data_IF_146802674252
#
_entry.id   IF_146802674252
#
_cell.length_a   1.000
_cell.length_b   1.000
_cell.length_c   1.000
_cell.angle_alpha   90.00
_cell.angle_beta   90.00
_cell.angle_gamma   90.00
#
_symmetry.space_group_name_H-M   'P 1'
#
loop_
_entity.id
_entity.type
_entity.pdbx_description
1 polymer ?
#
# COMPACT_ATOMS: atom_id res chain seq x y z
N UNK A 1 -6.22 1.83 11.61
CA UNK A 1 -4.96 2.21 11.50
C UNK A 1 -5.05 2.80 10.36
N UNK A 2 -4.38 4.98 10.52
CA UNK A 2 -4.31 5.56 9.67
C UNK A 2 -2.89 5.55 9.25
N UNK A 3 -2.66 5.44 8.23
CA UNK A 3 -1.17 5.54 7.41
C UNK A 3 -1.42 6.65 6.40
N UNK A 4 -0.50 7.41 6.63
CA UNK A 4 -0.53 8.69 5.80
C UNK A 4 -0.37 8.18 4.67
N UNK A 5 -0.07 7.29 4.07
CA UNK A 5 0.63 6.21 2.45
C UNK A 5 -0.81 5.97 2.34
N UNK A 6 -1.78 5.01 2.58
CA UNK A 6 -2.95 4.90 2.16
C UNK A 6 -4.01 5.61 3.00
N UNK A 7 -4.27 6.37 3.11
CA UNK A 7 -5.15 7.58 3.72
C UNK A 7 -6.64 7.02 3.97
N UNK A 8 -7.07 6.23 3.03
CA UNK A 8 -8.30 5.15 3.10
C UNK A 8 -8.31 4.24 4.11
N UNK A 9 -7.07 3.86 4.26
CA UNK A 9 -6.74 2.72 4.99
C UNK A 9 -7.14 1.44 4.44
N UNK A 10 -6.74 1.39 2.71
CA UNK A 10 -7.20 -0.04 1.87
C UNK A 10 -5.86 0.54 1.12
N UNK A 11 -4.92 -0.77 0.67
CA UNK A 11 -4.27 -0.30 -0.44
C UNK A 11 -4.84 -1.29 -1.88
N UNK A 12 -5.50 -0.75 -2.86
CA UNK A 12 -6.11 -1.10 -3.75
C UNK A 12 -5.13 -2.09 -4.78
N UNK A 13 -5.17 -3.25 -5.74
CA UNK A 13 -4.46 -3.96 -6.28
C UNK A 13 -5.19 -4.05 -7.73
N UNK A 14 -4.91 -3.19 -8.50
CA UNK A 14 -5.81 -3.40 -10.17
C UNK A 14 -4.80 -4.47 -10.53
N UNK A 15 -5.14 -5.66 -10.64
CA UNK A 15 -4.06 -6.78 -11.45
C UNK A 15 -5.25 -6.96 -13.16
N UNK A 16 -4.56 -6.69 -13.86
CA UNK A 16 -5.11 -7.10 -15.22
C UNK A 16 -6.25 -8.19 -15.71
N UNK A 17 -5.22 -8.87 -15.00
CA UNK A 17 -5.61 -10.66 -15.29
C UNK A 17 -6.69 -10.63 -14.23
N UNK A 18 -6.94 -10.39 -13.35
CA UNK A 18 -8.23 -10.47 -12.93
C UNK A 18 -9.57 -9.56 -12.88
N UNK A 19 -8.90 -8.44 -13.14
CA UNK A 19 -10.31 -7.54 -14.46
C UNK A 19 -10.75 -8.23 -15.55
N UNK A 20 -10.05 -8.91 -16.25
CA UNK A 20 -10.28 -9.75 -17.56
C UNK A 20 -11.05 -10.67 -17.12
N UNK A 21 -10.52 -11.98 -16.20
CA UNK A 21 -11.84 -12.95 -15.78
C UNK A 21 -13.11 -12.57 -15.34
N UNK A 22 -12.96 -11.63 -14.68
CA UNK A 22 -14.21 -10.78 -14.19
C UNK A 22 -15.41 -9.64 -15.62
N UNK A 23 -14.47 -9.51 -16.68
CA UNK A 23 -14.86 -8.65 -17.58
C UNK A 23 -15.20 -7.95 -17.38
N UNK A 24 -14.22 -6.88 -16.73
CA UNK A 24 -14.28 -5.78 -15.93
C UNK A 24 -13.23 -5.15 -17.09
N UNK A 25 -13.66 -3.70 -16.71
CA UNK A 25 -12.52 -2.55 -17.25
C UNK A 25 -11.62 -1.90 -16.44
N UNK A 26 -10.41 -1.94 -16.50
CA UNK A 26 -9.83 -1.21 -14.96
C UNK A 26 -9.82 0.06 -15.42
N UNK A 27 -10.36 0.90 -16.33
CA UNK A 27 -10.36 2.28 -16.51
C UNK A 27 -11.71 2.89 -15.61
N UNK A 28 -12.58 1.48 -15.30
CA UNK A 28 -14.08 1.92 -14.49
C UNK A 28 -14.06 1.17 -12.71
N UNK A 29 -12.86 0.50 -12.73
CA UNK A 29 -12.32 0.19 -11.39
C UNK A 29 -11.69 1.16 -10.66
N UNK A 30 -10.71 1.84 -11.49
CA UNK A 30 -9.42 3.32 -10.96
C UNK A 30 -10.89 4.71 -10.54
N UNK A 31 -11.93 4.50 -10.93
CA UNK A 31 -12.54 5.55 -11.34
C UNK A 31 -13.28 5.38 -10.31
N UNK A 32 -14.26 3.97 -10.19
CA UNK A 32 -14.58 3.93 -8.36
C UNK A 32 -14.01 3.93 -7.31
N UNK A 33 -12.89 3.52 -7.83
CA UNK A 33 -11.89 3.25 -6.46
C UNK A 33 -11.53 4.68 -6.17
N UNK A 34 -11.13 5.94 -7.07
CA UNK A 34 -11.23 6.96 -6.58
C UNK A 34 -12.15 8.45 -6.38
N UNK A 35 -13.70 7.74 -6.49
CA UNK A 35 -14.72 8.59 -6.03
C UNK A 35 -14.96 8.14 -4.53
N UNK A 36 -14.43 6.91 -4.23
CA UNK A 36 -14.45 6.50 -2.61
C UNK A 36 -12.96 7.08 -1.78
N UNK A 37 -11.84 7.60 -2.29
CA UNK A 37 -10.99 8.49 -1.82
C UNK A 37 -9.82 7.18 -1.63
N UNK A 38 -10.22 5.94 -2.47
CA UNK A 38 -9.21 4.34 -2.10
C UNK A 38 -7.80 4.88 -3.32
N UNK A 39 -6.57 6.16 -2.86
CA UNK A 39 -5.96 5.93 -3.53
C UNK A 39 -4.28 6.46 -2.37
N UNK A 40 -3.12 5.67 -2.70
CA UNK A 40 -3.12 5.54 -3.98
C UNK A 40 -3.35 3.62 -4.29
N UNK A 41 -3.20 3.53 -5.65
CA UNK A 41 -3.72 1.69 -5.84
C UNK A 41 -2.21 1.48 -6.76
N UNK A 42 -1.94 0.07 -6.43
CA UNK A 42 -1.00 -0.62 -6.97
C UNK A 42 -1.28 -0.94 -8.82
N UNK A 43 -0.83 -0.70 -9.92
CA UNK A 43 -1.07 -1.22 -10.92
C UNK A 43 -0.45 -2.42 -11.39
N UNK A 44 -1.06 -3.97 -11.48
CA UNK A 44 -0.40 -5.00 -11.37
C UNK A 44 -0.65 -5.54 -12.85
N UNK A 45 0.03 -5.97 -14.20
CA UNK A 45 0.15 -6.12 -15.56
C UNK A 45 1.04 -7.26 -15.60
N UNK A 46 1.09 -8.27 -15.54
CA UNK A 46 2.26 -9.65 -15.76
C UNK A 46 2.41 -10.09 -17.17
N UNK A 47 1.02 -9.80 -17.86
CA UNK A 47 1.31 -10.11 -19.39
C UNK A 47 1.51 -9.14 -20.07
N UNK A 48 1.66 -7.76 -19.88
CA UNK A 48 1.98 -6.90 -20.27
C UNK A 48 3.71 -6.99 -20.67
N UNK A 49 4.06 -6.20 -21.94
CA UNK A 49 5.29 -5.83 -22.01
C UNK A 49 5.36 -4.33 -21.31
N UNK A 50 6.64 -3.67 -21.28
CA UNK A 50 7.19 -2.03 -20.87
C UNK A 50 5.97 -1.04 -21.85
N UNK A 51 5.53 -1.81 -22.87
CA UNK A 51 5.00 -0.41 -24.03
C UNK A 51 3.71 -0.60 -23.19
N UNK A 52 2.91 -2.04 -23.22
CA UNK A 52 1.61 -1.81 -23.06
C UNK A 52 1.17 -1.89 -21.61
N UNK A 53 2.15 -2.18 -20.75
CA UNK A 53 2.32 -1.33 -19.11
C UNK A 53 2.55 0.12 -19.40
N UNK A 54 3.06 0.91 -19.57
CA UNK A 54 3.07 2.28 -19.96
C UNK A 54 1.90 3.08 -20.80
N UNK A 55 1.27 2.44 -21.81
CA UNK A 55 -0.19 2.49 -22.39
C UNK A 55 -1.42 2.79 -21.76
N UNK A 56 -1.08 1.08 -20.86
CA UNK A 56 -1.99 1.44 -19.61
C UNK A 56 -2.14 2.34 -18.92
N UNK A 57 -1.09 2.28 -17.61
CA UNK A 57 -0.94 3.37 -17.18
C UNK A 57 -1.27 4.70 -17.71
N UNK A 58 -0.92 5.46 -18.69
CA UNK A 58 -1.29 6.59 -19.47
C UNK A 58 -2.80 6.32 -19.42
N UNK A 59 -3.22 5.35 -19.89
CA UNK A 59 -5.09 5.75 -19.80
C UNK A 59 -5.90 5.63 -18.43
N UNK A 60 -5.10 4.79 -17.49
CA UNK A 60 -5.70 4.89 -16.20
C UNK A 60 -5.58 6.32 -15.50
N UNK A 61 -4.39 6.99 -15.51
CA UNK A 61 -3.75 8.19 -15.45
C UNK A 61 -4.94 9.28 -16.00
N UNK A 62 -5.28 9.09 -17.39
CA UNK A 62 -5.95 10.14 -18.16
C UNK A 62 -7.58 10.25 -17.79
N UNK A 63 -7.65 8.85 -17.20
CA UNK A 63 -9.19 8.97 -17.21
C UNK A 63 -9.71 9.55 -15.36
N UNK A 64 -8.32 9.48 -14.82
CA UNK A 64 -8.52 9.82 -13.40
C UNK A 64 -8.73 11.36 -13.18
N UNK A 65 -7.59 12.09 -14.16
CA UNK A 65 -7.37 13.59 -14.21
C UNK A 65 -8.69 14.15 -14.59
N UNK A 66 -9.50 13.30 -15.43
CA UNK A 66 -10.99 14.40 -15.68
C UNK A 66 -11.63 14.41 -14.51
N UNK A 67 -11.16 13.74 -12.69
CA UNK A 67 -12.38 13.82 -11.78
C UNK A 67 -11.84 14.83 -10.78
N UNK A 68 -12.61 15.40 -10.44
CA UNK A 68 -12.30 16.72 -9.10
C UNK A 68 -11.11 16.03 -8.44
N UNK A 69 -10.13 17.52 -7.54
CA UNK A 69 -9.05 16.62 -7.04
C UNK A 69 -8.05 16.83 -7.44
N UNK A 70 -6.50 16.98 -6.36
CA UNK A 70 -5.56 17.13 -6.86
C UNK A 70 -5.29 16.16 -8.16
N UNK A 71 -4.41 16.37 -9.08
CA UNK A 71 -3.67 15.66 -10.04
C UNK A 71 -2.51 14.93 -9.64
N UNK A 72 -2.45 14.88 -8.84
CA UNK A 72 -0.73 13.96 -8.12
C UNK A 72 -1.18 12.41 -8.91
N UNK A 73 -0.05 12.07 -9.18
CA UNK A 73 0.16 10.46 -9.68
C UNK A 73 -0.45 9.62 -8.37
N UNK A 74 -1.29 8.65 -8.54
CA UNK A 74 -1.88 7.92 -7.85
C UNK A 74 -1.36 6.10 -7.95
N UNK A 75 -0.72 6.11 -9.06
CA UNK A 75 -0.18 4.37 -9.57
C UNK A 75 1.23 4.15 -8.89
N UNK A 76 0.62 2.91 -7.91
CA UNK A 76 2.35 2.65 -7.70
C UNK A 76 2.48 1.43 -8.61
N UNK A 77 3.45 1.36 -9.76
CA UNK A 77 4.14 0.26 -10.41
C UNK A 77 4.44 -1.15 -9.70
N UNK A 78 4.26 -1.87 -10.68
CA UNK A 78 4.58 -3.32 -9.99
C UNK A 78 5.46 -4.05 -10.89
N UNK A 79 6.47 -4.08 -10.63
CA UNK A 79 8.14 -4.60 -10.99
C UNK A 79 7.99 -4.07 -12.45
N UNK A 80 7.62 -3.43 -13.02
CA UNK A 80 8.40 -2.18 -13.94
C UNK A 80 8.95 -0.81 -13.64
N UNK A 81 10.01 -1.55 -12.90
CA UNK A 81 11.04 -0.16 -12.18
C UNK A 81 11.52 0.87 -13.65
N UNK A 82 11.78 0.77 -14.51
CA UNK A 82 12.68 1.77 -15.53
C UNK A 82 11.04 2.41 -16.28
N UNK A 83 9.82 1.45 -16.32
CA UNK A 83 8.63 2.60 -16.98
C UNK A 83 8.19 3.39 -15.69
N UNK A 84 8.10 3.10 -14.69
CA UNK A 84 7.78 3.97 -13.63
C UNK A 84 8.81 5.34 -13.15
N UNK A 85 9.87 4.84 -13.44
CA UNK A 85 11.27 6.22 -13.33
C UNK A 85 11.05 7.06 -14.95
N UNK A 86 10.79 6.47 -16.10
CA UNK A 86 10.64 7.19 -17.30
C UNK A 86 9.18 8.13 -16.82
N UNK A 87 8.60 8.09 -16.58
CA UNK A 87 6.88 7.84 -16.43
C UNK A 87 6.50 8.83 -14.82
N UNK A 88 7.46 8.73 -14.28
CA UNK A 88 6.94 9.27 -13.05
C UNK A 88 5.65 10.62 -12.77
N UNK A 89 5.42 11.26 -13.64
CA UNK A 89 4.24 11.48 -13.33
C UNK A 89 2.71 11.06 -13.91
N UNK A 90 2.92 9.64 -13.90
CA UNK A 90 1.81 8.80 -13.93
C UNK A 90 1.64 8.28 -12.44
N UNK A 91 2.87 7.55 -12.30
CA UNK A 91 3.80 6.96 -11.33
C UNK A 91 3.70 7.49 -9.87
N UNK A 92 3.50 7.36 -9.11
CA UNK A 92 3.94 7.75 -7.50
C UNK A 92 4.58 6.95 -6.65
N UNK A 93 4.84 5.48 -7.41
CA UNK A 93 6.20 4.47 -6.69
C UNK A 93 6.27 3.66 -7.14
N UNK A 94 6.80 2.49 -7.12
CA UNK A 94 6.96 1.39 -7.03
C UNK A 94 7.04 0.06 -6.13
N UNK A 95 6.40 -0.90 -6.67
CA UNK A 95 6.33 -2.29 -5.63
C UNK A 95 6.94 -3.46 -6.34
N UNK A 96 7.71 -4.08 -5.64
CA UNK A 96 9.00 -5.12 -5.80
C UNK A 96 9.08 -6.46 -5.28
N UNK A 97 8.97 -7.42 -6.37
CA UNK A 97 9.28 -9.08 -5.25
C UNK A 97 10.45 -9.29 -4.96
N UNK A 98 10.91 -9.73 -4.18
CA UNK A 98 12.13 -10.34 -3.77
C UNK A 98 13.10 -11.04 -4.85
N UNK A 99 12.36 -11.44 -5.70
CA UNK A 99 13.11 -11.48 -6.95
C UNK A 99 13.89 -10.50 -7.80
N UNK A 100 13.02 -9.60 -7.73
CA UNK A 100 13.18 -8.43 -8.94
C UNK A 100 14.51 -7.58 -7.47
N UNK A 101 14.45 -7.78 -6.71
CA UNK A 101 15.84 -7.02 -5.94
C UNK A 101 17.10 -8.08 -5.13
N UNK A 102 16.67 -9.06 -5.60
CA UNK A 102 18.19 -9.93 -5.83
C UNK A 102 18.52 -10.05 -7.25
N UNK A 103 17.79 -9.77 -8.07
CA UNK A 103 18.47 -9.53 -9.82
C UNK A 103 18.92 -7.68 -9.94
N UNK A 104 18.59 -7.02 -8.85
CA UNK A 104 19.04 -5.78 -9.16
C UNK A 104 20.63 -5.17 -10.06
N UNK A 105 19.77 -4.99 -11.06
CA UNK A 105 21.48 -4.11 -11.90
C UNK A 105 21.80 -3.00 -11.25
N UNK A 106 23.26 -2.50 -11.26
CA UNK A 106 23.54 -1.30 -10.78
C UNK A 106 22.78 -0.26 -11.45
N UNK A 107 22.58 -0.49 -12.74
CA UNK A 107 21.42 0.94 -12.71
C UNK A 107 20.23 0.79 -12.58
N UNK A 108 19.68 -0.29 -12.21
CA UNK A 108 18.29 -0.75 -11.72
C UNK A 108 18.16 0.07 -10.15
N UNK A 109 19.16 -0.46 -9.58
CA UNK A 109 19.71 0.10 -7.86
C UNK A 109 19.33 1.82 -7.95
N UNK A 110 20.33 2.45 -9.08
CA UNK A 110 20.10 3.97 -9.15
C UNK A 110 18.59 4.35 -9.36
N UNK A 111 17.91 3.45 -10.49
CA UNK A 111 16.98 4.23 -10.55
C UNK A 111 15.90 4.20 -9.02
N UNK A 112 16.06 3.01 -8.49
CA UNK A 112 15.41 2.65 -7.34
C UNK A 112 15.60 3.71 -6.26
N UNK A 113 17.34 4.36 -6.16
CA UNK A 113 17.39 5.28 -5.46
C UNK A 113 17.21 6.55 -5.66
N UNK A 114 16.96 6.68 -6.74
CA UNK A 114 16.12 8.53 -7.28
C UNK A 114 15.02 8.16 -7.00
N UNK A 115 14.50 7.13 -7.18
CA UNK A 115 12.24 7.10 -6.81
C UNK A 115 12.12 7.39 -5.58
N UNK A 116 13.72 6.76 -4.89
CA UNK A 116 13.67 6.71 -2.89
C UNK A 116 13.61 8.10 -3.23
N UNK A 117 14.89 9.10 -3.10
CA UNK A 117 15.51 10.16 -3.01
C UNK A 117 13.91 11.45 -3.28
N UNK A 118 13.46 11.45 -4.40
CA UNK A 118 12.13 11.90 -4.57
C UNK A 118 11.35 12.10 -4.15
N UNK A 119 11.21 11.40 -2.84
CA UNK A 119 10.12 10.92 -2.16
C UNK A 119 8.89 9.85 -2.70
N UNK A 120 9.13 9.33 -4.02
CA UNK A 120 8.55 8.17 -4.84
C UNK A 120 7.82 6.77 -3.42
N UNK A 121 7.29 6.65 -3.83
CA UNK A 121 6.63 5.34 -2.84
C UNK A 121 7.27 3.93 -2.86
N UNK A 122 8.38 3.60 -2.10
CA UNK A 122 8.71 2.25 -2.68
C UNK A 122 8.25 1.19 -1.36
N UNK A 123 7.92 0.23 -1.92
CA UNK A 123 7.28 -1.22 -1.08
C UNK A 123 8.10 -2.37 -2.01
N UNK A 124 8.35 -3.55 -1.27
CA UNK A 124 8.95 -4.82 -1.04
C UNK A 124 7.26 -5.40 -0.93
N UNK A 125 7.57 -7.32 -1.71
CA UNK A 125 7.01 -8.18 -1.13
C UNK A 125 7.92 -8.86 -0.33
N UNK A 126 7.24 -9.49 0.64
CA UNK A 126 7.72 -10.64 1.84
C UNK A 126 6.68 -11.93 1.76
N UNK A 127 7.46 -13.08 2.24
CA UNK A 127 6.65 -14.31 2.44
C UNK A 127 6.44 -15.00 3.71
N UNK A 128 7.88 -14.41 4.45
CA UNK A 128 7.70 -14.88 5.98
C UNK A 128 8.74 -14.14 7.11
N UNK A 129 8.60 -14.59 7.98
CA UNK A 129 8.86 -13.60 9.31
C UNK A 129 10.33 -13.07 8.90
N UNK A 130 11.06 -13.73 8.57
CA UNK A 130 12.60 -13.49 8.30
C UNK A 130 12.78 -12.82 7.16
N UNK A 131 12.14 -13.21 5.91
CA UNK A 131 12.15 -11.60 5.14
C UNK A 131 11.45 -10.61 5.57
N UNK A 132 10.31 -10.79 5.84
CA UNK A 132 9.89 -9.40 6.55
C UNK A 132 10.54 -8.53 7.62
N UNK A 133 11.05 -9.48 8.85
CA UNK A 133 11.88 -8.75 9.90
C UNK A 133 13.01 -8.31 8.76
N UNK A 134 13.39 -9.15 7.96
CA UNK A 134 15.15 -8.15 7.55
C UNK A 134 14.49 -6.66 6.52
N UNK A 135 12.88 -6.94 5.65
CA UNK A 135 13.08 -6.05 5.17
C UNK A 135 12.62 -4.37 5.92
N UNK A 136 11.58 -5.00 7.09
CA UNK A 136 11.15 -4.12 7.90
C UNK A 136 12.38 -3.32 9.00
N UNK A 137 13.57 -3.80 9.41
CA UNK A 137 14.67 -3.70 10.11
C UNK A 137 15.44 -2.91 8.56
N UNK A 138 15.84 -3.44 7.96
CA UNK A 138 16.71 -3.30 7.02
C UNK A 138 17.49 -1.78 6.26
N UNK A 139 16.56 -0.91 6.66
CA UNK A 139 16.71 0.21 6.22
C UNK A 139 16.61 0.98 7.46
N UNK A 140 16.80 0.94 8.97
CA UNK A 140 17.21 1.72 9.88
C UNK A 140 18.63 1.85 10.25
N UNK A 141 18.82 2.92 8.90
CA UNK A 141 20.46 3.93 9.09
C UNK A 141 20.24 5.17 8.29
N UNK A 142 19.31 5.53 7.02
CA UNK A 142 19.61 6.77 6.12
C UNK A 142 18.15 7.22 5.44
N UNK A 143 18.59 7.97 4.23
CA UNK A 143 17.63 8.48 3.86
C UNK A 143 17.07 7.35 2.60
N UNK A 144 17.22 6.02 2.18
CA UNK A 144 16.52 5.29 2.31
C UNK A 144 15.87 4.33 2.89
N UNK A 145 15.07 4.24 2.88
CA UNK A 145 13.74 3.50 3.47
C UNK A 145 12.69 2.97 2.52
N UNK A 146 12.00 1.39 2.65
CA UNK A 146 10.85 1.57 1.97
C UNK A 146 9.85 2.17 2.79
N UNK A 147 8.92 2.70 1.93
CA UNK A 147 7.65 3.16 2.40
C UNK A 147 6.78 2.42 3.16
N UNK A 148 6.81 1.14 2.33
CA UNK A 148 6.15 -0.08 3.10
C UNK A 148 6.22 -1.45 2.89
N UNK A 149 6.05 -2.34 3.64
CA UNK A 149 6.73 -3.87 3.46
C UNK A 149 5.50 -4.70 3.38
N UNK A 150 4.90 -5.46 2.29
CA UNK A 150 4.16 -6.17 2.37
C UNK A 150 4.09 -7.49 2.81
N UNK A 151 3.27 -8.27 3.44
CA UNK A 151 3.45 -9.33 3.82
C UNK A 151 2.50 -10.40 3.56
N UNK A 152 2.77 -11.42 2.58
CA UNK A 152 1.50 -12.37 2.40
C UNK A 152 2.31 -13.44 1.91
N UNK A 153 1.35 -14.46 0.93
CA UNK A 153 0.03 -14.61 1.57
C UNK A 153 -0.60 -15.01 2.76
N UNK A 154 -1.37 -13.90 3.66
CA UNK A 154 -2.14 -14.50 5.17
C UNK A 154 -3.05 -15.33 4.71
N UNK A 155 -4.32 -15.09 3.73
CA UNK A 155 -4.87 -16.17 3.49
C UNK A 155 -4.52 -16.63 2.27
N UNK A 156 -5.28 -18.35 1.66
CA UNK A 156 -4.98 -18.97 0.72
C UNK A 156 -5.63 -18.33 -0.77
N UNK A 157 -4.70 -17.92 -1.63
CA UNK A 157 -4.98 -17.27 -2.45
C UNK A 157 -5.00 -18.44 -4.06
N UNK A 158 -5.48 -18.16 -5.27
CA UNK A 158 -5.67 -18.28 -6.73
C UNK A 158 -5.02 -17.76 -7.43
N UNK A 159 -4.44 -16.26 -7.09
CA UNK A 159 -4.47 -15.07 -8.05
C UNK A 159 -3.11 -15.36 -8.27
N UNK A 160 -2.00 -16.50 -7.89
CA UNK A 160 -0.42 -16.97 -8.38
C UNK A 160 -0.74 -18.37 -9.20
N UNK A 161 -1.35 -18.60 -9.67
CA UNK A 161 -2.09 -19.98 -10.18
C UNK A 161 -0.47 -20.45 -11.44
N UNK A 162 0.17 -19.61 -12.02
CA UNK A 162 1.31 -19.70 -12.85
C UNK A 162 2.70 -19.40 -12.21
N UNK A 163 2.81 -18.92 -11.22
CA UNK A 163 3.99 -18.98 -10.34
C UNK A 163 4.56 -20.47 -9.61
N UNK A 164 6.10 -20.82 -10.01
CA UNK A 164 6.67 -21.53 -9.24
C UNK A 164 6.55 -21.22 -7.54
N UNK A 165 6.28 -19.71 -7.25
CA UNK A 165 6.04 -19.19 -5.94
C UNK A 165 4.81 -19.51 -5.46
N UNK A 166 4.70 -21.30 -4.65
CA UNK A 166 3.63 -21.32 -4.29
C UNK A 166 4.54 -20.90 -2.89
N UNK A 167 4.20 -19.89 -2.15
CA UNK A 167 5.11 -19.25 -0.72
C UNK A 167 3.41 -20.03 0.27
N UNK A 168 4.15 -20.13 1.29
CA UNK A 168 3.19 -20.79 2.44
C UNK A 168 2.28 -19.50 2.86
N UNK A 169 1.14 -20.56 2.99
CA UNK A 169 -0.16 -19.40 3.85
C UNK A 169 -0.07 -18.76 5.16
N UNK A 170 0.60 -17.91 5.71
CA UNK A 170 0.93 -17.17 7.38
C UNK A 170 -0.45 -17.72 7.95
N UNK A 171 -1.44 -17.31 7.65
CA UNK A 171 -2.88 -17.43 8.45
C UNK A 171 -2.86 -16.46 9.41
N UNK A 172 -3.42 -16.12 10.34
CA UNK A 172 -4.01 -14.89 11.50
C UNK A 172 -2.51 -15.37 12.41
N UNK A 173 -2.53 -16.59 12.93
CA UNK A 173 -1.71 -16.51 14.28
C UNK A 173 -0.22 -16.70 13.72
N UNK A 174 0.45 -17.14 12.63
CA UNK A 174 1.87 -16.24 12.56
C UNK A 174 1.68 -14.80 11.93
N UNK A 175 0.85 -14.29 11.14
CA UNK A 175 0.70 -12.59 11.23
C UNK A 175 0.97 -12.21 12.19
N UNK A 176 -0.07 -12.62 13.47
CA UNK A 176 0.00 -11.49 14.51
C UNK A 176 1.59 -12.05 15.23
N UNK A 177 2.11 -13.21 15.08
CA UNK A 177 3.36 -13.26 15.78
C UNK A 177 3.96 -12.80 15.08
N UNK A 178 4.52 -12.36 13.98
CA UNK A 178 5.23 -11.63 13.01
C UNK A 178 4.79 -10.43 13.38
N UNK A 179 3.80 -9.78 13.51
CA UNK A 179 3.42 -8.70 13.83
C UNK A 179 3.95 -7.98 15.48
N UNK A 180 3.96 -9.00 16.14
CA UNK A 180 4.46 -8.63 17.93
C UNK A 180 6.01 -8.76 17.94
N UNK A 181 6.98 -9.66 16.49
CA UNK A 181 8.17 -9.62 16.94
C UNK A 181 8.41 -8.22 16.15
N UNK A 182 7.84 -7.39 15.34
CA UNK A 182 8.30 -6.24 14.29
C UNK A 182 8.03 -5.16 15.87
N UNK A 183 6.85 -5.04 16.39
CA UNK A 183 6.31 -4.06 17.36
C UNK A 183 7.50 -4.22 18.74
N UNK A 184 7.83 -5.02 18.89
CA UNK A 184 8.54 -5.75 20.10
C UNK A 184 10.00 -5.50 19.46
N UNK A 185 10.73 -5.21 18.43
CA UNK A 185 11.96 -4.77 18.31
C UNK A 185 12.66 -3.50 18.86
N UNK A 186 13.11 -3.43 19.61
CA UNK A 186 13.93 -2.23 20.43
C UNK A 186 14.44 -1.18 19.00
N UNK A 187 13.97 0.00 19.24
CA UNK A 187 14.17 1.39 18.63
C UNK A 187 15.47 1.38 19.74
N UNK A 188 16.40 0.97 19.14
CA UNK A 188 17.83 1.79 19.72
C UNK A 188 18.17 3.36 19.46
N UNK A 189 17.07 3.99 18.98
CA UNK A 189 17.04 5.12 18.65
C UNK A 189 15.81 5.81 18.97
N UNK A 190 15.69 7.16 19.57
CA UNK A 190 14.44 7.48 19.72
C UNK A 190 13.58 8.19 18.35
N UNK A 191 13.58 6.92 17.35
CA UNK A 191 12.83 7.72 15.90
C UNK A 191 11.03 7.53 16.08
N UNK A 192 10.52 8.69 15.64
CA UNK A 192 9.49 8.69 15.92
C UNK A 192 8.45 7.69 15.26
N UNK A 193 7.54 7.19 15.56
CA UNK A 193 6.67 6.49 14.90
C UNK A 193 6.24 7.13 13.84
N UNK A 194 6.12 7.78 13.31
CA UNK A 194 6.15 8.72 11.95
C UNK A 194 7.56 7.70 10.84
N UNK A 195 8.31 7.31 11.31
CA UNK A 195 9.41 6.95 10.49
C UNK A 195 9.66 5.04 10.62
N UNK A 196 8.41 4.48 10.88
CA UNK A 196 8.28 3.48 10.19
C UNK A 196 7.33 3.07 9.01
N UNK A 197 7.99 1.98 8.29
CA UNK A 197 7.13 1.93 6.73
C UNK A 197 5.74 1.05 7.32
N UNK A 198 5.18 1.50 6.08
CA UNK A 198 3.66 0.60 6.67
C UNK A 198 3.43 -0.70 6.43
N UNK A 199 3.07 -1.22 7.34
CA UNK A 199 2.53 -2.91 7.18
C UNK A 199 1.51 -3.11 6.06
N UNK A 200 1.92 -3.36 4.91
CA UNK A 200 0.59 -3.99 3.96
C UNK A 200 0.26 -5.49 4.26
N UNK A 201 -1.10 -6.34 4.40
CA UNK A 201 -0.81 -7.63 4.42
C UNK A 201 -1.90 -8.04 3.25
N UNK A 202 -1.11 -9.14 2.79
CA UNK A 202 -1.61 -9.16 0.94
C UNK A 202 -1.79 -10.60 1.36
N UNK A 203 -3.23 -10.75 0.22
CA UNK A 203 -3.41 -12.44 0.12
C UNK A 203 -4.78 -12.96 0.46
N UNK A 204 -5.38 -12.49 -0.98
CA UNK A 204 -7.38 -13.23 -0.70
C UNK A 204 -7.47 -12.14 0.29
N UNK A 205 -7.56 -11.66 0.63
CA UNK A 205 -8.20 -10.15 1.90
C UNK A 205 -9.43 -9.35 1.04
N UNK A 206 -10.06 -9.57 2.27
CA UNK A 206 -11.85 -9.34 1.52
C UNK A 206 -12.26 -8.41 2.96
N UNK A 207 -13.12 -7.61 3.43
CA UNK A 207 -13.25 -6.87 4.53
C UNK A 207 -13.73 -7.84 5.60
N UNK A 208 -14.67 -9.33 5.38
CA UNK A 208 -14.38 -9.80 6.53
C UNK A 208 -13.53 -10.71 7.50
N UNK A 209 -12.58 -11.07 6.38
CA UNK A 209 -11.12 -11.48 6.88
C UNK A 209 -10.38 -10.18 7.54
N UNK A 210 -9.99 -9.25 7.14
CA UNK A 210 -9.67 -8.25 7.58
C UNK A 210 -10.16 -7.67 9.03
N UNK A 211 -11.86 -7.69 9.72
CA UNK A 211 -12.27 -7.20 10.47
C UNK A 211 -11.84 -8.72 12.09
N UNK A 212 -11.67 -10.20 11.09
CA UNK A 212 -11.01 -10.70 11.85
C UNK A 212 -9.57 -10.82 12.84
N UNK A 213 -9.20 -10.26 11.58
CA UNK A 213 -7.34 -9.69 12.00
C UNK A 213 -7.28 -8.80 13.00
N UNK A 214 -8.05 -7.70 12.97
CA UNK A 214 -8.10 -6.89 13.21
C UNK A 214 -8.64 -7.02 14.62
N UNK A 215 -9.46 -7.94 15.11
CA UNK A 215 -10.19 -8.33 16.24
C UNK A 215 -9.10 -9.32 16.23
N UNK A 216 -8.68 -9.99 16.33
CA UNK A 216 -7.74 -10.59 16.81
C UNK A 216 -6.38 -10.31 17.61
N UNK A 217 -5.83 -9.17 16.68
CA UNK A 217 -4.66 -8.44 17.23
C UNK A 217 -4.99 -7.22 18.37
N UNK A 218 -6.17 -6.86 18.72
CA UNK A 218 -6.88 -5.79 19.47
C UNK A 218 -6.65 -6.80 20.73
N UNK A 219 -7.14 -8.32 20.29
CA UNK A 219 -6.94 -9.03 21.89
C UNK A 219 -5.43 -9.44 22.37
N UNK A 220 -4.87 -9.32 21.37
CA UNK A 220 -2.98 -9.88 21.34
C UNK A 220 -2.10 -9.00 21.83
N UNK A 221 -2.15 -7.83 21.00
CA UNK A 221 -1.23 -6.75 21.33
C UNK A 221 -0.91 -6.06 22.59
N UNK A 222 0.30 -6.26 22.78
CA UNK A 222 0.95 -5.16 24.11
C UNK A 222 0.75 -3.83 24.27
N UNK A 223 -0.24 -3.08 25.08
CA UNK A 223 -0.16 -1.87 25.17
C UNK A 223 1.56 -1.23 24.94
N UNK A 224 2.38 -1.68 25.16
CA UNK A 224 3.94 -1.03 25.32
C UNK A 224 4.03 -0.48 24.23
N UNK A 225 4.10 -1.88 22.97
CA UNK A 225 4.58 -2.32 21.69
C UNK A 225 4.45 -1.03 21.00
N UNK A 226 5.15 -0.99 19.93
CA UNK A 226 5.92 0.40 19.17
C UNK A 226 4.46 0.56 18.42
N UNK A 227 3.63 1.41 18.11
CA UNK A 227 2.35 1.35 17.44
C UNK A 227 3.02 1.61 15.82
N UNK A 228 2.01 0.22 15.36
CA UNK A 228 2.75 -0.25 13.64
C UNK A 228 1.60 0.44 13.09
N UNK A 229 1.68 0.95 11.57
CA UNK A 229 0.80 1.61 10.76
C UNK A 229 0.70 0.12 9.85
N UNK A 230 -0.59 -0.53 9.84
CA UNK A 230 -1.08 -1.93 9.03
C UNK A 230 -2.19 -1.30 8.41
N UNK A 231 -2.09 -2.00 7.26
CA UNK A 231 -3.41 -1.70 6.17
C UNK A 231 -3.47 -3.57 5.47
N UNK A 232 -4.85 -3.73 4.58
CA UNK A 232 -4.95 -4.55 4.12
C UNK A 232 -4.76 -4.09 2.77
N UNK A 233 -4.10 -5.28 1.31
CA UNK A 233 -3.86 -5.05 0.01
C UNK A 233 -5.41 -6.06 -0.17
N UNK A 234 -6.21 -5.56 -1.68
CA UNK A 234 -7.78 -6.42 -1.52
C UNK A 234 -7.24 -5.91 -3.25
N UNK A 235 -7.53 -7.15 -3.68
CA UNK A 235 -7.55 -6.97 -5.57
C UNK A 235 -8.95 -7.68 -5.82
N UNK A 236 -9.30 -8.98 -6.20
CA UNK A 236 -10.41 -9.20 -6.20
C UNK A 236 -11.91 -9.11 -5.70
N UNK A 237 -11.63 -8.43 -4.11
CA UNK A 237 -12.85 -8.05 -2.89
C UNK A 237 -13.04 -6.74 -3.50
N UNK A 238 -12.41 -5.81 -4.46
CA UNK A 238 -12.55 -3.88 -4.64
C UNK A 238 -13.10 -4.59 -6.28
N UNK A 239 -13.03 -5.74 -6.95
CA UNK A 239 -13.40 -5.84 -8.38
C UNK A 239 -14.83 -5.37 -8.24
N UNK A 240 -15.76 -5.82 -7.85
CA UNK A 240 -17.27 -5.89 -7.57
C UNK A 240 -18.01 -4.44 -6.68
N UNK A 241 -19.35 -4.00 -6.90
CA UNK A 241 -19.50 -3.29 -6.23
C UNK A 241 -19.88 -3.24 -4.60
N UNK A 242 -20.34 -4.85 -4.70
CA UNK A 242 -20.61 -5.32 -3.21
C UNK A 242 -19.44 -5.53 -2.36
N UNK A 243 -18.73 -5.84 -2.87
CA UNK A 243 -16.98 -5.85 -2.09
C UNK A 243 -16.48 -4.40 -2.16
N UNK A 244 -16.68 -3.42 -2.83
CA UNK A 244 -16.45 -2.17 -2.65
C UNK A 244 -17.34 -1.70 -1.18
N UNK A 245 -18.70 -2.08 -1.28
CA UNK A 245 -19.19 -1.49 -0.37
C UNK A 245 -18.77 -2.20 0.75
N UNK A 246 -18.53 -3.83 0.65
CA UNK A 246 -18.18 -3.88 2.61
C UNK A 246 -16.92 -3.40 2.76
N UNK A 247 -16.02 -3.19 1.65
CA UNK A 247 -14.81 -2.39 2.36
C UNK A 247 -14.87 -1.03 2.88
N UNK A 248 -15.93 -0.39 2.42
CA UNK A 248 -16.48 1.07 2.82
C UNK A 248 -16.63 1.37 4.03
N UNK A 249 -18.19 0.35 4.39
CA UNK A 249 -18.60 -0.66 5.90
C UNK A 249 -17.44 -0.74 6.71
N UNK A 250 -16.58 -1.49 6.38
CA UNK A 250 -15.56 -2.02 7.02
C UNK A 250 -14.58 -0.96 7.73
N UNK A 251 -14.29 -0.14 6.76
CA UNK A 251 -13.12 1.27 7.18
C UNK A 251 -13.72 2.04 8.12
N UNK A 252 -14.62 2.77 8.01
CA UNK A 252 -15.42 3.41 8.53
C UNK A 252 -15.74 2.77 9.95
N UNK A 253 -16.20 1.75 10.69
CA UNK A 253 -16.19 0.69 11.90
C UNK A 253 -14.84 0.75 12.31
N UNK A 254 -13.71 0.77 11.39
CA UNK A 254 -12.43 1.11 11.88
C UNK A 254 -11.84 2.36 12.66
N UNK A 255 -12.49 3.84 11.65
CA UNK A 255 -12.48 4.60 12.28
C UNK A 255 -13.31 5.19 13.22
N UNK A 256 -14.19 4.63 13.69
CA UNK A 256 -15.45 5.08 14.80
C UNK A 256 -14.65 4.04 15.98
N UNK A 257 -13.60 2.87 15.73
CA UNK A 257 -13.56 2.25 16.95
C UNK A 257 -12.90 3.11 18.13
N UNK A 258 -13.20 2.53 19.12
CA UNK A 258 -12.08 3.28 20.49
C UNK A 258 -10.69 4.14 20.26
N UNK A 259 -10.24 3.27 19.50
CA UNK A 259 -8.49 3.48 19.31
C UNK A 259 -8.44 4.63 18.07
N UNK A 260 -9.81 5.90 17.61
CA UNK A 260 -9.45 6.66 16.65
C UNK A 260 -10.30 7.68 17.39
N UNK A 261 -10.03 8.20 17.83
CA UNK A 261 -10.61 9.81 18.23
C UNK A 261 -9.37 10.56 17.61
N UNK A 262 -9.40 11.04 16.84
CA UNK A 262 -8.83 12.34 16.05
C UNK A 262 -8.55 13.03 17.17
N UNK A 263 -7.16 13.61 17.24
CA UNK A 263 -7.15 15.05 17.58
C UNK A 263 -7.33 15.99 16.13
N UNK A 264 -8.33 16.18 15.78
CA UNK A 264 -8.35 18.05 15.10
C UNK A 264 -9.70 18.05 14.91
N UNK A 265 -9.96 19.09 16.18
CA UNK A 265 -10.69 20.09 15.43
C UNK A 265 -10.20 21.21 15.16
N UNK A 266 -10.13 21.66 13.92
CA UNK A 266 -9.82 23.15 13.19
C UNK A 266 -9.33 23.96 13.97
N UNK A 267 -7.96 23.98 13.40
CA UNK A 267 -7.35 25.64 13.74
C UNK A 267 -7.19 26.10 12.07
N UNK A 268 -8.29 26.45 11.47
CA UNK A 268 -8.45 27.63 10.25
C UNK A 268 -7.99 29.01 10.96
N UNK A 269 -6.90 29.18 10.52
CA UNK A 269 -6.23 30.09 10.49
C UNK A 269 -7.26 31.57 9.78
N UNK A 270 -8.30 32.72 10.44
CA UNK A 270 -8.20 33.59 10.11
C UNK A 270 -6.82 34.07 9.55
N UNK A 271 -7.19 34.68 8.13
CA UNK A 271 -6.50 35.82 7.68
C UNK A 271 -6.60 37.26 7.94
N UNK A 272 -5.31 37.53 8.87
CA UNK A 272 -5.20 39.17 9.12
C UNK A 272 -4.45 39.78 8.37
N UNK A 273 -5.54 40.70 7.58
CA UNK A 273 -5.31 41.65 6.67
C UNK A 273 -3.92 42.92 7.46
N UNK A 274 -3.29 43.28 6.00
CA UNK A 274 -2.46 44.27 6.90
C UNK A 274 -2.79 45.73 6.51
N UNK A 275 -3.11 46.42 7.44
CA UNK A 275 -3.12 47.71 7.69
C UNK A 275 -2.20 48.38 6.50
N UNK A 276 -2.26 49.23 5.62
CA UNK A 276 -1.36 50.10 5.39
C UNK A 276 -1.41 51.08 6.05
N UNK A 277 -0.29 51.99 5.99
CA UNK A 277 -0.32 53.35 6.99
C UNK A 277 0.03 54.66 5.89
N UNK A 278 -0.96 55.85 6.34
CA UNK A 278 -0.83 57.20 5.59
C UNK A 278 0.77 57.47 5.74
#
# INVERSE_FOLDING_TARGET
MSSHLFPAGLYPILDLDACQNANRRPEDLALNWAARAWMPYQLRAKTLDASGYAALAERLHSARSRLPGPHHPRIIANDFLEVAWHHSHWFCGIHLGQHDLHELRPRDAEMLHQIRQSGGVCGCSTHNADQFLAAFNEMRGGLHRWSYVALGPVFPTRSKTNSTDQNEVLNIEETLRILQKASSSKSDSPGNAEDLPTIVLIGSMDAGRWMALQEAWRKTRDSRALRLSVVPAAIASVHSEDGCQAWTECLIKDAEGPGFRQSKASRVHEESSPSVPS
#
